data_IF_239467715868
#
_entry.id   IF_239467715868
#
_cell.length_a   1.000
_cell.length_b   1.000
_cell.length_c   1.000
_cell.angle_alpha   90.00
_cell.angle_beta   90.00
_cell.angle_gamma   90.00
#
_symmetry.space_group_name_H-M   'P 1'
#
loop_
_entity.id
_entity.type
_entity.pdbx_description
1 polymer ?
#
# COMPACT_ATOMS: atom_id res chain seq x y z
N UNK A 1 -22.06 29.70 19.68
CA UNK A 1 -21.52 29.93 20.74
C UNK A 1 -20.47 30.77 20.94
N UNK A 2 -20.00 31.46 22.18
CA UNK A 2 -18.81 32.08 21.79
C UNK A 2 -17.61 31.53 20.76
N UNK A 3 -16.92 30.51 21.11
CA UNK A 3 -16.10 29.54 20.63
C UNK A 3 -16.34 29.71 18.90
N UNK A 4 -17.59 29.75 18.70
CA UNK A 4 -17.53 29.31 17.50
C UNK A 4 -17.03 31.07 16.23
N UNK A 5 -17.78 31.85 17.46
CA UNK A 5 -17.08 33.16 17.12
C UNK A 5 -15.82 33.66 16.48
N UNK A 6 -15.19 33.06 17.93
CA UNK A 6 -13.80 33.67 18.23
C UNK A 6 -13.08 32.30 16.71
N UNK A 7 -13.14 31.06 16.41
CA UNK A 7 -12.73 30.19 15.82
C UNK A 7 -12.49 30.66 14.35
N UNK A 8 -14.48 31.84 13.98
CA UNK A 8 -14.37 31.82 12.49
C UNK A 8 -13.98 33.39 12.21
N UNK A 9 -13.49 33.99 12.93
CA UNK A 9 -12.88 35.38 12.96
C UNK A 9 -11.61 35.10 12.35
N UNK A 10 -10.58 34.14 13.21
CA UNK A 10 -9.75 33.48 13.20
C UNK A 10 -9.32 32.78 12.00
N UNK A 11 -10.48 31.70 11.13
CA UNK A 11 -10.22 31.13 9.93
C UNK A 11 -10.42 31.80 9.21
N UNK A 12 -10.51 33.67 8.87
CA UNK A 12 -10.61 34.49 8.22
C UNK A 12 -8.98 34.78 8.19
N UNK A 13 -8.72 35.31 9.23
CA UNK A 13 -7.86 36.53 9.56
C UNK A 13 -5.91 35.40 9.75
N UNK A 14 -5.91 34.37 10.17
CA UNK A 14 -5.15 34.33 10.72
C UNK A 14 -4.84 32.57 9.58
N UNK A 15 -3.15 32.20 10.00
CA UNK A 15 -2.70 30.70 9.47
C UNK A 15 -3.20 29.50 9.74
N UNK A 16 -3.35 28.38 9.04
CA UNK A 16 -3.72 27.49 9.84
C UNK A 16 -3.44 26.65 11.02
N UNK A 17 -1.69 27.06 11.08
CA UNK A 17 -1.28 26.28 12.38
C UNK A 17 -1.54 27.49 13.77
N UNK A 18 -1.73 28.92 13.46
CA UNK A 18 -2.66 29.54 14.48
C UNK A 18 -3.92 29.19 14.90
N UNK A 19 -4.66 29.04 13.93
CA UNK A 19 -5.88 28.28 14.05
C UNK A 19 -5.90 27.01 14.41
N UNK A 20 -4.92 25.76 14.46
CA UNK A 20 -4.34 24.79 15.32
C UNK A 20 -4.26 25.00 16.92
N UNK A 21 -3.87 25.81 17.21
CA UNK A 21 -3.21 26.67 18.50
C UNK A 21 -4.15 27.07 19.39
N UNK A 22 -5.07 27.97 18.67
CA UNK A 22 -6.21 28.36 19.18
C UNK A 22 -7.31 27.86 19.60
N UNK A 23 -7.54 26.38 18.81
CA UNK A 23 -8.22 25.17 19.05
C UNK A 23 -8.32 24.42 19.94
N UNK A 24 -6.63 24.37 20.38
CA UNK A 24 -5.93 23.26 21.35
C UNK A 24 -6.10 24.08 22.45
N UNK A 25 -5.85 25.73 22.71
CA UNK A 25 -6.22 26.26 24.03
C UNK A 25 -7.61 26.30 24.27
N UNK A 26 -8.41 26.34 23.39
CA UNK A 26 -10.01 26.54 23.92
C UNK A 26 -10.15 24.97 24.47
N UNK A 27 -10.03 23.69 24.16
CA UNK A 27 -10.71 22.74 24.08
C UNK A 27 -9.74 22.21 25.76
N UNK A 28 -8.58 22.27 25.68
CA UNK A 28 -7.78 22.56 26.57
C UNK A 28 -8.08 23.41 28.15
N UNK A 29 -8.52 24.26 27.45
CA UNK A 29 -8.59 25.04 29.00
C UNK A 29 -10.21 25.86 29.49
N UNK A 30 -10.47 25.41 28.14
CA UNK A 30 -12.45 26.21 28.21
C UNK A 30 -13.44 25.43 28.73
N UNK A 31 -13.13 24.10 27.87
CA UNK A 31 -13.71 22.80 27.98
C UNK A 31 -14.97 23.15 27.29
N UNK A 32 -15.40 23.28 26.04
CA UNK A 32 -16.58 23.77 25.19
C UNK A 32 -17.58 22.23 25.33
N UNK A 33 -18.97 22.83 25.44
CA UNK A 33 -19.78 21.72 25.73
C UNK A 33 -20.20 20.48 24.03
N UNK A 34 -19.39 21.09 22.90
CA UNK A 34 -19.30 20.63 21.73
C UNK A 34 -18.01 20.26 20.70
N UNK A 35 -16.55 19.79 21.65
CA UNK A 35 -15.63 20.29 20.92
C UNK A 35 -15.72 19.07 19.84
N UNK A 36 -16.43 18.43 19.38
CA UNK A 36 -16.51 17.30 17.63
C UNK A 36 -17.43 18.68 16.97
N UNK A 37 -18.38 19.15 17.05
CA UNK A 37 -18.60 20.08 16.44
C UNK A 37 -18.02 21.25 15.83
N UNK A 38 -17.32 21.92 16.81
CA UNK A 38 -16.30 22.78 16.37
C UNK A 38 -15.33 22.15 15.80
N UNK A 39 -14.75 21.08 15.68
CA UNK A 39 -13.64 20.43 14.75
C UNK A 39 -13.82 20.10 13.38
N UNK A 40 -14.93 19.13 13.36
CA UNK A 40 -15.93 19.59 12.26
C UNK A 40 -16.54 20.32 11.39
N UNK A 41 -16.58 21.61 11.80
CA UNK A 41 -16.96 23.17 10.95
C UNK A 41 -15.50 23.76 11.00
N UNK A 42 -14.02 23.66 11.73
CA UNK A 42 -13.19 24.55 11.12
C UNK A 42 -12.26 23.62 10.54
N UNK A 43 -12.22 22.25 10.45
CA UNK A 43 -11.15 21.15 10.51
C UNK A 43 -10.35 21.24 8.68
N UNK A 44 -11.37 22.18 8.05
CA UNK A 44 -10.59 22.32 6.95
C UNK A 44 -9.69 23.72 6.51
N UNK A 45 -10.21 24.68 7.38
CA UNK A 45 -9.25 25.95 7.82
C UNK A 45 -8.16 25.30 7.98
N UNK A 46 -8.12 24.20 9.33
CA UNK A 46 -6.82 23.89 10.02
C UNK A 46 -6.17 22.83 9.17
N UNK A 47 -6.42 22.15 7.90
CA UNK A 47 -6.04 21.51 7.39
C UNK A 47 -5.55 22.08 6.14
N UNK A 48 -5.83 23.28 5.89
CA UNK A 48 -5.53 23.45 4.45
C UNK A 48 -3.89 24.07 4.28
N UNK A 49 -3.31 24.01 5.27
CA UNK A 49 -1.60 23.84 4.71
C UNK A 49 -1.08 22.53 4.57
N UNK A 50 -1.59 21.60 5.63
CA UNK A 50 -1.04 20.52 4.90
C UNK A 50 -1.64 19.87 3.14
N UNK A 51 -2.88 20.19 3.08
CA UNK A 51 -3.09 20.07 1.46
C UNK A 51 -2.63 21.10 0.59
N UNK A 52 -2.29 22.22 1.02
CA UNK A 52 -1.06 23.45 -0.38
C UNK A 52 0.17 22.31 0.20
N UNK A 53 0.95 21.87 1.06
CA UNK A 53 2.09 20.87 0.85
C UNK A 53 2.02 19.92 0.48
N UNK A 54 1.17 19.49 0.16
CA UNK A 54 0.72 17.74 -0.04
C UNK A 54 0.59 18.29 -2.27
N UNK A 55 -0.44 18.75 -2.41
CA UNK A 55 -0.32 19.21 -3.86
C UNK A 55 0.82 20.13 -4.20
N UNK A 56 1.87 20.39 -3.25
CA UNK A 56 3.14 20.77 -4.05
C UNK A 56 4.24 19.29 -4.11
N UNK A 57 4.17 18.67 -3.17
CA UNK A 57 4.69 17.73 -3.12
C UNK A 57 4.36 16.49 -4.18
N UNK A 58 2.98 16.46 -4.39
CA UNK A 58 2.67 15.34 -5.28
C UNK A 58 2.43 16.04 -6.57
N UNK A 59 2.59 17.04 -7.03
CA UNK A 59 2.34 17.82 -8.16
C UNK A 59 1.10 17.66 -8.63
N UNK A 60 0.05 17.54 -7.59
CA UNK A 60 -1.81 17.25 -8.33
C UNK A 60 -2.33 18.28 -8.25
N UNK A 61 -2.43 19.44 -8.42
CA UNK A 61 -3.57 20.47 -8.09
C UNK A 61 -5.39 20.12 -7.81
N UNK A 62 -5.50 19.12 -8.55
CA UNK A 62 -6.89 18.57 -7.98
C UNK A 62 -7.04 17.99 -6.69
N UNK A 63 -6.13 17.65 -5.93
CA UNK A 63 -5.58 16.71 -4.92
C UNK A 63 -7.12 17.68 -3.98
N UNK A 64 -8.12 16.67 -3.05
CA UNK A 64 -8.72 17.48 -2.21
C UNK A 64 -8.36 17.19 -0.77
N UNK A 65 -9.00 17.62 0.22
CA UNK A 65 -9.09 17.39 1.46
C UNK A 65 -9.56 15.79 1.90
N UNK A 66 -8.65 15.11 2.47
CA UNK A 66 -9.04 13.73 2.40
C UNK A 66 -8.56 13.27 4.05
N UNK A 67 -9.03 12.02 4.70
CA UNK A 67 -9.30 12.12 6.00
C UNK A 67 -7.61 11.74 6.70
N UNK A 68 -7.01 11.67 6.06
CA UNK A 68 -5.61 11.66 6.28
C UNK A 68 -4.95 12.46 6.50
N UNK A 69 -5.49 13.25 5.89
CA UNK A 69 -4.97 14.96 6.07
C UNK A 69 -5.45 15.46 7.43
N UNK A 70 -7.04 15.41 7.71
CA UNK A 70 -7.52 15.63 9.09
C UNK A 70 -6.88 14.70 9.80
N UNK A 71 -6.80 13.59 9.60
CA UNK A 71 -5.54 12.69 11.24
C UNK A 71 -4.41 13.62 11.50
N UNK A 72 -3.45 13.87 10.42
CA UNK A 72 -2.45 14.92 10.43
C UNK A 72 -3.01 16.35 11.26
N UNK A 73 -3.68 16.74 11.47
CA UNK A 73 -4.24 18.04 11.54
C UNK A 73 -4.44 17.69 13.54
N UNK A 74 -4.98 16.58 13.28
CA UNK A 74 -5.62 16.00 14.96
C UNK A 74 -4.61 15.59 15.44
N UNK A 75 -3.22 14.86 15.03
CA UNK A 75 -1.77 14.55 15.19
C UNK A 75 -1.15 16.09 16.35
N UNK A 76 -1.23 17.15 15.37
CA UNK A 76 -0.50 18.28 15.26
C UNK A 76 -1.46 18.79 16.84
N UNK A 77 -2.99 18.83 16.35
CA UNK A 77 -3.54 19.51 17.95
C UNK A 77 -3.12 18.83 19.17
N UNK A 78 -3.16 17.19 19.13
CA UNK A 78 -2.75 16.31 19.81
C UNK A 78 -1.47 16.74 20.65
N UNK A 79 -0.55 17.37 20.09
CA UNK A 79 0.87 17.71 20.76
C UNK A 79 0.59 18.82 21.67
N UNK A 80 -0.19 20.24 20.79
CA UNK A 80 -0.14 21.04 21.36
C UNK A 80 -1.11 20.67 22.68
N UNK A 81 -2.42 19.93 22.84
CA UNK A 81 -2.74 20.15 23.75
C UNK A 81 -2.27 18.71 25.04
N UNK A 82 -1.67 17.79 24.70
CA UNK A 82 -0.65 17.29 25.78
C UNK A 82 0.25 18.34 26.08
N UNK A 83 0.93 19.54 25.64
CA UNK A 83 1.65 20.54 26.07
C UNK A 83 1.21 21.33 26.30
N UNK A 84 -0.08 21.58 26.39
CA UNK A 84 -0.91 22.55 27.33
C UNK A 84 -1.60 22.23 28.72
N UNK A 85 -2.06 20.89 28.93
CA UNK A 85 -2.94 20.49 29.73
C UNK A 85 -2.35 19.02 30.37
N UNK A 86 -1.60 18.07 29.35
CA UNK A 86 -1.48 16.76 29.88
C UNK A 86 -2.34 15.79 29.25
N UNK A 87 -3.53 16.13 28.26
CA UNK A 87 -4.34 15.23 28.04
C UNK A 87 -4.56 15.29 26.74
N UNK A 88 -4.29 13.90 26.11
CA UNK A 88 -4.96 13.68 24.91
C UNK A 88 -6.59 13.59 24.47
N UNK A 89 -6.40 13.68 23.11
CA UNK A 89 -8.04 13.75 22.38
C UNK A 89 -9.15 13.42 22.83
N UNK A 90 -8.79 12.54 23.30
CA UNK A 90 -9.63 11.55 23.88
C UNK A 90 -10.67 11.99 25.30
N UNK A 91 -9.56 12.21 26.16
CA UNK A 91 -9.72 12.84 27.18
C UNK A 91 -10.47 14.34 26.92
N UNK A 92 -10.57 14.83 25.65
CA UNK A 92 -10.89 16.14 25.59
C UNK A 92 -12.34 15.98 24.69
N UNK A 93 -13.15 15.11 24.67
CA UNK A 93 -14.38 15.06 23.71
C UNK A 93 -14.16 14.81 22.21
N UNK A 94 -12.68 14.44 21.89
CA UNK A 94 -12.47 14.10 20.22
C UNK A 94 -12.19 12.86 20.09
N UNK A 95 -12.00 12.21 18.68
CA UNK A 95 -11.17 11.26 18.40
C UNK A 95 -9.92 10.82 18.46
N UNK A 96 -9.26 9.87 19.44
CA UNK A 96 -7.85 10.36 19.48
C UNK A 96 -7.34 9.87 18.15
N UNK A 97 -5.93 10.62 17.16
CA UNK A 97 -5.75 10.26 16.23
C UNK A 97 -4.79 9.33 16.05
N UNK A 98 -5.14 8.40 14.62
CA UNK A 98 -4.11 7.28 14.28
C UNK A 98 -3.01 7.51 14.07
N UNK A 99 -2.01 7.50 14.79
CA UNK A 99 -0.72 7.56 14.90
C UNK A 99 0.03 6.74 14.33
N UNK A 100 -0.25 5.34 14.52
CA UNK A 100 0.60 4.41 14.01
C UNK A 100 0.25 4.03 12.53
N UNK A 101 -1.17 4.41 12.15
CA UNK A 101 -1.50 4.41 10.69
C UNK A 101 -0.42 5.59 9.84
N UNK A 102 -0.51 6.78 10.38
CA UNK A 102 0.08 8.21 9.95
C UNK A 102 1.34 7.56 9.35
N UNK A 103 2.60 7.20 10.75
CA UNK A 103 3.28 7.04 10.92
C UNK A 103 4.52 5.90 9.57
N UNK A 104 3.07 4.80 9.34
CA UNK A 104 3.79 3.50 8.52
C UNK A 104 3.11 3.91 7.28
N UNK A 105 1.99 4.78 7.20
CA UNK A 105 2.04 5.67 5.32
C UNK A 105 3.16 6.57 5.13
N UNK A 106 3.54 7.89 6.18
CA UNK A 106 4.26 8.40 5.42
C UNK A 106 5.29 7.97 5.46
N UNK A 107 6.02 6.95 5.88
CA UNK A 107 7.36 6.04 5.48
C UNK A 107 6.98 5.36 4.46
N UNK A 108 6.06 4.80 4.03
CA UNK A 108 6.20 4.08 3.52
C UNK A 108 6.01 4.83 1.88
N UNK A 109 5.29 6.29 2.18
CA UNK A 109 5.29 6.88 0.79
C UNK A 109 6.62 7.39 0.94
N UNK A 110 7.16 7.67 1.42
CA UNK A 110 8.78 8.12 1.14
C UNK A 110 9.46 7.05 0.86
N UNK A 111 9.26 6.53 0.91
CA UNK A 111 10.13 4.92 0.25
C UNK A 111 10.07 5.01 -0.90
N UNK A 112 8.39 5.10 -1.31
CA UNK A 112 8.24 5.36 -2.76
C UNK A 112 8.30 6.44 -3.33
N UNK A 113 8.98 7.38 -3.00
CA UNK A 113 9.14 8.45 -3.49
C UNK A 113 10.69 8.94 -3.85
N UNK A 114 11.62 8.06 -2.99
CA UNK A 114 13.02 8.25 -2.57
C UNK A 114 14.05 7.54 -3.99
N UNK A 115 13.53 7.09 -4.87
CA UNK A 115 13.89 6.85 -5.78
C UNK A 115 14.83 7.53 -6.95
N UNK A 116 15.98 7.37 -7.18
CA UNK A 116 16.92 8.04 -7.72
C UNK A 116 16.26 7.92 -9.48
N UNK A 117 15.66 9.26 -9.81
CA UNK A 117 15.01 9.25 -11.18
C UNK A 117 15.81 8.59 -12.77
N UNK A 118 17.65 9.45 -11.99
CA UNK A 118 18.54 9.27 -13.24
C UNK A 118 19.22 7.87 -13.32
N UNK A 119 19.02 7.05 -11.73
CA UNK A 119 19.48 5.85 -11.91
C UNK A 119 18.53 4.95 -12.51
N UNK A 120 17.40 5.12 -12.28
CA UNK A 120 15.87 4.85 -12.53
C UNK A 120 16.16 4.24 -14.22
N UNK A 121 16.34 5.72 -14.90
CA UNK A 121 16.00 6.29 -16.17
C UNK A 121 17.64 5.12 -17.13
N UNK A 122 18.57 5.10 -16.24
CA UNK A 122 19.98 4.22 -17.05
C UNK A 122 19.21 2.99 -16.79
N UNK A 123 18.63 2.53 -15.81
CA UNK A 123 18.28 1.42 -15.74
C UNK A 123 17.26 0.38 -16.91
N UNK A 124 16.33 1.92 -16.96
CA UNK A 124 15.57 1.46 -18.31
C UNK A 124 16.15 1.42 -19.06
N UNK A 125 16.84 1.94 -19.86
CA UNK A 125 17.94 2.37 -21.18
C UNK A 125 18.17 0.80 -20.95
N UNK A 126 19.18 0.22 -19.89
CA UNK A 126 19.98 -1.31 -20.26
C UNK A 126 19.19 -2.32 -20.49
N UNK A 127 18.19 -2.39 -20.05
CA UNK A 127 17.64 -3.80 -19.40
C UNK A 127 16.42 -3.91 -20.31
N UNK A 128 15.88 -3.11 -20.99
CA UNK A 128 14.28 -2.54 -21.67
C UNK A 128 14.77 -3.58 -22.67
N UNK A 129 15.70 -3.33 -24.10
CA UNK A 129 15.83 -4.04 -24.82
C UNK A 129 16.53 -5.45 -24.79
N UNK A 130 16.45 -5.66 -23.45
CA UNK A 130 16.73 -7.39 -23.08
C UNK A 130 15.92 -8.04 -22.64
N UNK A 131 14.44 -7.31 -22.71
CA UNK A 131 13.28 -7.94 -22.20
C UNK A 131 12.89 -9.36 -23.56
N UNK A 132 12.42 -10.21 -23.22
CA UNK A 132 11.59 -11.26 -23.97
C UNK A 132 10.28 -10.30 -24.81
N UNK A 133 9.81 -11.42 -25.51
CA UNK A 133 8.33 -10.70 -26.20
C UNK A 133 7.34 -10.69 -25.66
N UNK A 134 7.00 -11.69 -24.08
CA UNK A 134 5.84 -11.26 -23.09
C UNK A 134 6.14 -10.42 -22.29
N UNK A 135 7.58 -10.50 -21.63
CA UNK A 135 7.85 -9.17 -20.81
C UNK A 135 7.65 -7.72 -21.41
N UNK A 136 8.51 -7.15 -22.71
CA UNK A 136 8.16 -6.36 -23.24
C UNK A 136 6.62 -5.86 -23.34
N UNK A 137 5.92 -6.98 -23.85
CA UNK A 137 4.54 -7.09 -24.22
C UNK A 137 3.62 -6.00 -22.79
N UNK A 138 4.70 -6.76 -21.83
CA UNK A 138 3.62 -6.24 -20.43
C UNK A 138 4.06 -4.91 -20.52
N UNK A 139 5.31 -4.59 -20.42
CA UNK A 139 6.52 -3.41 -20.08
C UNK A 139 5.45 -2.51 -20.94
N UNK A 140 5.30 -2.57 -22.14
CA UNK A 140 5.05 -1.39 -23.10
C UNK A 140 3.06 -1.15 -22.51
N UNK A 141 2.37 -1.83 -22.32
CA UNK A 141 0.70 -2.16 -22.13
C UNK A 141 0.83 -1.21 -20.54
N UNK A 142 1.77 -1.40 -19.42
CA UNK A 142 1.88 -0.68 -18.65
C UNK A 142 2.27 0.92 -18.84
N UNK A 143 3.28 0.87 -19.24
CA UNK A 143 3.82 2.13 -19.69
C UNK A 143 2.80 3.32 -20.63
N UNK A 144 1.82 2.26 -21.07
CA UNK A 144 1.02 3.05 -22.39
C UNK A 144 0.28 3.70 -21.63
N UNK A 145 -0.33 2.57 -20.47
CA UNK A 145 -1.22 3.29 -19.58
C UNK A 145 -1.17 4.03 -18.37
N UNK A 146 0.59 4.53 -18.04
CA UNK A 146 1.26 5.93 -17.45
C UNK A 146 0.98 6.78 -18.06
N UNK A 147 1.77 7.06 -19.55
CA UNK A 147 1.32 7.86 -20.68
C UNK A 147 0.00 8.53 -20.86
N UNK A 148 -0.57 8.00 -21.32
CA UNK A 148 -2.12 7.91 -21.07
C UNK A 148 -3.09 8.39 -20.14
N UNK A 149 -2.57 8.20 -18.46
CA UNK A 149 -3.19 8.79 -17.65
C UNK A 149 -3.82 7.98 -17.44
N UNK A 150 -4.69 6.37 -17.58
CA UNK A 150 -5.82 5.75 -17.53
C UNK A 150 -5.72 5.44 -16.27
N UNK A 151 -4.65 5.24 -15.51
CA UNK A 151 -4.64 4.66 -13.79
C UNK A 151 -4.52 3.26 -13.94
N UNK A 152 -4.89 2.57 -12.97
CA UNK A 152 -4.76 1.23 -13.27
C UNK A 152 -4.58 0.50 -11.52
N UNK A 153 -4.51 -0.83 -11.66
CA UNK A 153 -4.11 -1.84 -10.10
C UNK A 153 -3.39 -2.68 -11.31
N UNK A 154 -2.13 -2.88 -11.38
CA UNK A 154 -1.08 -3.80 -11.96
C UNK A 154 -0.93 -5.12 -10.73
N UNK A 155 -1.56 -6.56 -10.77
CA UNK A 155 -1.42 -7.71 -10.28
C UNK A 155 -0.38 -8.66 -10.13
N UNK A 156 1.23 -8.88 -9.50
CA UNK A 156 1.89 -9.78 -9.83
C UNK A 156 1.85 -10.80 -9.03
N UNK A 157 1.41 -12.27 -8.96
CA UNK A 157 1.63 -13.22 -8.30
C UNK A 157 1.63 -14.64 -9.20
N UNK A 158 1.95 -15.78 -8.41
CA UNK A 158 1.76 -17.06 -9.00
C UNK A 158 0.99 -17.91 -8.33
N UNK A 159 -0.08 -18.14 -9.03
CA UNK A 159 -1.55 -19.12 -8.24
C UNK A 159 -1.12 -20.50 -7.76
N UNK A 160 0.31 -20.91 -8.33
CA UNK A 160 0.37 -22.33 -7.83
C UNK A 160 1.62 -22.17 -6.41
N UNK A 161 2.21 -21.46 -6.25
CA UNK A 161 2.54 -20.72 -5.22
C UNK A 161 1.58 -21.04 -3.59
N UNK A 162 1.56 -21.06 -2.18
CA UNK A 162 0.62 -20.85 -0.95
C UNK A 162 -0.37 -20.02 -1.23
N UNK A 163 -1.47 -20.55 -0.59
CA UNK A 163 -2.18 -19.96 -0.57
C UNK A 163 -2.80 -18.93 0.22
N UNK A 164 -3.33 -17.67 0.64
CA UNK A 164 -3.93 -16.85 1.83
C UNK A 164 -3.66 -18.20 2.85
N UNK A 165 -3.11 -17.96 3.93
CA UNK A 165 -3.35 -18.89 5.31
C UNK A 165 -4.81 -17.93 6.10
N UNK A 166 -5.51 -18.47 6.02
CA UNK A 166 -7.18 -18.03 7.07
C UNK A 166 -6.96 -19.34 8.47
N UNK A 167 -6.73 -18.83 9.19
CA UNK A 167 -7.09 -19.50 10.45
C UNK A 167 -8.59 -20.11 10.73
N UNK A 168 -8.30 -21.26 11.14
CA UNK A 168 -9.58 -22.09 11.06
C UNK A 168 -10.54 -22.39 10.01
N UNK A 169 -9.97 -21.98 8.61
CA UNK A 169 -10.73 -22.30 7.33
C UNK A 169 -11.25 -23.23 7.22
N UNK A 170 -12.07 -23.13 6.13
CA UNK A 170 -12.27 -24.85 5.42
C UNK A 170 -11.66 -24.45 3.63
N UNK A 171 -11.52 -25.69 2.99
CA UNK A 171 -11.15 -25.12 1.96
C UNK A 171 -11.82 -24.75 0.85
N UNK A 172 -13.51 -24.47 1.22
CA UNK A 172 -14.24 -23.34 0.59
C UNK A 172 -13.62 -22.49 0.86
N UNK A 173 -13.53 -22.15 2.16
CA UNK A 173 -13.19 -20.51 2.65
C UNK A 173 -12.07 -19.96 1.98
N UNK A 174 -11.16 -20.64 1.77
CA UNK A 174 -9.55 -20.23 1.11
C UNK A 174 -10.08 -20.23 -0.48
N UNK A 175 -10.52 -21.19 -1.12
CA UNK A 175 -11.33 -20.80 -2.54
C UNK A 175 -12.06 -19.60 -2.54
N UNK A 176 -13.00 -19.32 -1.75
CA UNK A 176 -13.85 -18.05 -2.06
C UNK A 176 -12.85 -16.67 -1.53
N UNK A 177 -11.72 -16.78 -0.54
CA UNK A 177 -11.00 -15.60 -0.37
C UNK A 177 -9.77 -15.43 -1.13
N UNK A 178 -9.84 -16.69 -2.80
CA UNK A 178 -9.33 -16.29 -3.49
C UNK A 178 -9.61 -15.08 -4.48
N UNK A 179 -8.21 -14.28 -5.15
CA UNK A 179 -8.80 -13.62 -6.34
C UNK A 179 -9.65 -13.60 -7.01
N UNK A 180 -9.82 -15.03 -7.90
CA UNK A 180 -10.77 -15.69 -8.82
C UNK A 180 -11.96 -15.68 -8.30
N UNK A 181 -12.40 -15.49 -6.87
CA UNK A 181 -13.89 -15.39 -7.00
C UNK A 181 -14.16 -14.47 -6.46
N UNK A 182 -13.38 -13.26 -6.68
CA UNK A 182 -14.24 -12.00 -6.64
C UNK A 182 -15.08 -11.24 -8.04
N UNK A 183 -16.05 -11.04 -7.84
CA UNK A 183 -16.72 -10.79 -9.42
C UNK A 183 -15.75 -9.23 -10.25
N UNK A 184 -14.57 -8.99 -9.53
CA UNK A 184 -13.65 -8.15 -10.24
C UNK A 184 -13.03 -9.09 -11.14
N UNK A 185 -12.70 -10.31 -10.53
CA UNK A 185 -11.61 -11.43 -11.89
C UNK A 185 -12.46 -10.84 -13.29
N UNK A 186 -13.74 -11.17 -13.10
CA UNK A 186 -14.51 -10.80 -14.84
C UNK A 186 -13.63 -9.87 -15.49
N UNK A 187 -13.03 -8.26 -15.30
CA UNK A 187 -12.48 -7.44 -15.45
C UNK A 187 -10.57 -7.26 -15.44
N UNK A 188 -10.38 -8.54 -15.04
CA UNK A 188 -9.11 -8.71 -14.76
C UNK A 188 -8.44 -9.07 -16.01
N UNK A 189 -7.15 -8.57 -16.94
CA UNK A 189 -6.47 -8.68 -17.94
C UNK A 189 -5.54 -9.41 -17.57
N UNK A 190 -5.55 -10.99 -18.20
CA UNK A 190 -4.23 -11.87 -17.62
C UNK A 190 -3.34 -11.54 -18.41
N UNK A 191 -1.68 -11.37 -18.23
CA UNK A 191 -0.61 -11.09 -18.77
C UNK A 191 0.45 -12.62 -18.23
N UNK A 192 0.52 -13.28 -18.55
CA UNK A 192 1.71 -14.64 -18.60
C UNK A 192 2.96 -14.18 -19.40
N UNK A 193 3.51 -14.89 -18.03
CA UNK A 193 5.11 -14.55 -18.43
C UNK A 193 5.51 -16.26 -18.32
N UNK A 194 5.90 -16.72 -19.50
CA UNK A 194 6.64 -18.16 -19.11
C UNK A 194 7.64 -18.76 -19.24
N UNK A 195 8.47 -17.53 -20.17
CA UNK A 195 9.91 -17.70 -20.16
C UNK A 195 10.84 -18.07 -18.46
N UNK A 196 11.09 -18.68 -18.22
CA UNK A 196 12.12 -18.77 -16.62
C UNK A 196 13.78 -18.00 -17.28
N UNK A 197 13.82 -16.67 -16.84
CA UNK A 197 14.59 -16.15 -17.15
C UNK A 197 15.96 -16.68 -16.49
N UNK A 198 15.93 -16.97 -15.08
CA UNK A 198 16.85 -17.64 -14.41
C UNK A 198 17.49 -18.89 -14.92
N UNK A 199 17.07 -19.47 -15.75
CA UNK A 199 17.67 -21.06 -16.62
C UNK A 199 17.80 -20.21 -18.27
N UNK A 200 17.61 -18.83 -18.88
CA UNK A 200 17.35 -18.68 -19.67
C UNK A 200 18.71 -18.13 -19.62
N UNK A 201 19.44 -17.40 -18.43
CA UNK A 201 20.76 -16.58 -18.14
C UNK A 201 22.02 -17.30 -18.27
N UNK A 202 21.65 -18.39 -17.26
CA UNK A 202 22.47 -19.26 -17.05
C UNK A 202 23.10 -19.86 -17.73
N UNK A 203 22.22 -20.39 -19.04
CA UNK A 203 22.38 -21.75 -19.93
C UNK A 203 22.48 -23.10 -19.41
N UNK A 204 22.19 -23.11 -18.26
CA UNK A 204 22.18 -24.33 -17.34
C UNK A 204 21.68 -25.21 -17.94
N UNK A 205 21.37 -26.68 -18.20
CA UNK A 205 21.06 -27.90 -18.59
C UNK A 205 20.32 -28.48 -17.57
N UNK A 206 21.22 -28.70 -16.70
CA UNK A 206 20.30 -29.24 -14.96
C UNK A 206 19.63 -28.21 -14.79
N UNK A 207 19.85 -27.29 -14.63
CA UNK A 207 18.47 -26.07 -13.95
C UNK A 207 17.32 -26.05 -15.07
N UNK A 208 17.82 -26.09 -16.44
CA UNK A 208 16.45 -26.36 -17.47
C UNK A 208 15.83 -27.58 -16.76
N UNK A 209 16.27 -28.79 -16.80
CA UNK A 209 15.53 -30.04 -16.42
C UNK A 209 15.07 -29.38 -14.85
N UNK A 210 15.49 -29.36 -13.96
CA UNK A 210 15.04 -28.74 -12.85
C UNK A 210 13.61 -28.01 -12.84
N UNK A 211 13.50 -26.86 -13.67
CA UNK A 211 12.40 -25.58 -13.72
C UNK A 211 11.07 -26.96 -14.74
N UNK A 212 11.54 -27.62 -15.36
CA UNK A 212 10.59 -28.61 -15.71
C UNK A 212 9.77 -29.39 -14.81
N UNK A 213 10.46 -30.34 -13.65
CA UNK A 213 10.21 -30.88 -13.01
C UNK A 213 9.27 -29.91 -11.92
N UNK A 214 9.69 -28.78 -11.89
CA UNK A 214 8.99 -27.85 -10.82
C UNK A 214 7.79 -27.89 -11.44
N UNK A 215 7.80 -27.49 -12.52
CA UNK A 215 7.08 -27.04 -13.19
C UNK A 215 5.46 -27.77 -13.47
N UNK A 216 6.01 -29.43 -13.40
CA UNK A 216 4.90 -30.47 -13.78
C UNK A 216 4.64 -30.76 -12.24
N UNK A 217 5.24 -30.59 -11.34
CA UNK A 217 4.89 -30.16 -9.58
C UNK A 217 3.66 -29.01 -9.57
N UNK A 218 3.96 -27.86 -9.87
CA UNK A 218 2.96 -27.16 -9.53
C UNK A 218 1.66 -26.78 -10.64
N UNK A 219 2.04 -27.76 -12.00
CA UNK A 219 0.23 -27.91 -12.51
C UNK A 219 -0.35 -29.23 -11.90
N UNK A 220 0.34 -30.09 -11.13
CA UNK A 220 -0.41 -31.05 -10.46
C UNK A 220 -0.26 -32.11 -11.37
N UNK A 221 0.49 -32.19 -12.47
CA UNK A 221 1.22 -33.05 -13.43
C UNK A 221 2.17 -34.60 -13.00
N UNK A 222 2.05 -34.59 -11.72
CA UNK A 222 3.08 -35.67 -11.44
C UNK A 222 2.60 -36.68 -11.05
N UNK A 223 3.29 -37.96 -11.21
CA UNK A 223 2.38 -39.57 -10.79
C UNK A 223 2.29 -39.25 -9.54
N UNK A 224 1.17 -39.63 -8.88
CA UNK A 224 0.48 -40.14 -7.74
C UNK A 224 0.95 -41.79 -7.34
N UNK A 225 1.16 -42.12 -6.16
CA UNK A 225 1.27 -43.09 -5.50
C UNK A 225 -0.34 -43.87 -4.89
N UNK A 226 -0.65 -45.13 -4.94
CA UNK A 226 -1.71 -44.80 -4.01
C UNK A 226 -2.45 -44.83 -2.75
N UNK A 227 -1.60 -43.87 -2.35
CA UNK A 227 -1.69 -42.38 -1.31
C UNK A 227 -2.07 -41.71 -1.51
N UNK A 228 -2.15 -41.33 -2.46
CA UNK A 228 -2.09 -39.89 -3.67
C UNK A 228 -0.80 -38.72 -3.26
N UNK A 229 0.29 -39.39 -2.87
CA UNK A 229 1.30 -38.65 -3.13
C UNK A 229 2.29 -38.65 -4.16
N UNK A 230 3.05 -37.66 -4.31
CA UNK A 230 3.40 -37.32 -5.60
C UNK A 230 4.63 -37.96 -5.90
N UNK A 231 5.11 -38.47 -6.58
CA UNK A 231 6.55 -39.57 -6.87
C UNK A 231 7.63 -38.69 -7.29
N UNK A 232 8.70 -38.11 -6.96
CA UNK A 232 9.47 -37.28 -7.21
C UNK A 232 10.74 -38.24 -8.23
N UNK A 233 10.99 -37.29 -9.15
CA UNK A 233 12.34 -38.01 -9.75
C UNK A 233 13.58 -38.06 -9.30
N UNK A 234 14.58 -39.38 -9.17
CA UNK A 234 15.61 -39.62 -8.33
C UNK A 234 16.73 -38.56 -8.52
N UNK A 235 16.60 -38.00 -9.35
CA UNK A 235 17.43 -36.61 -10.22
C UNK A 235 16.99 -35.30 -9.20
N UNK A 236 15.46 -34.88 -8.58
CA UNK A 236 15.27 -34.16 -8.29
C UNK A 236 15.48 -33.27 -7.24
N UNK A 237 16.33 -34.05 -6.32
CA UNK A 237 16.93 -33.34 -4.97
C UNK A 237 17.74 -34.46 -4.57
N UNK A 238 19.19 -34.02 -4.12
CA UNK A 238 20.20 -34.56 -3.01
C UNK A 238 19.67 -35.31 -1.82
N UNK A 239 19.06 -36.09 -1.66
CA UNK A 239 18.81 -37.38 -0.32
C UNK A 239 20.56 -36.88 0.24
N UNK A 240 20.08 -36.07 1.74
CA UNK A 240 21.50 -36.64 2.67
C UNK A 240 20.93 -36.88 3.80
N UNK A 241 21.71 -37.72 4.08
CA UNK A 241 20.74 -38.32 6.00
C UNK A 241 21.51 -37.44 7.11
N UNK A 242 20.36 -37.20 7.83
CA UNK A 242 20.62 -36.63 9.10
C UNK A 242 21.79 -37.14 9.64
N UNK A 243 23.00 -36.39 10.29
CA UNK A 243 23.42 -36.91 11.27
C UNK A 243 22.69 -37.11 12.66
N UNK A 244 22.17 -38.26 13.31
CA UNK A 244 21.75 -38.91 14.16
C UNK A 244 22.16 -38.36 15.52
#
# INVERSE_FOLDING_TARGET
>A
THWEATLRDASIVSPPVQIRMLFAIIISTCFPSNPLELWNKYKDFMAEDILIRLRHRSNDPALLLTLEMYNEALIMIEDLCLTIANKALGQLGLTPPNRPMHDLFERELQRELQFDRNELRAFVQTYTPQLNDQQKYVYDTVIQAVNDNTGGILLSFDFRQTLHVIPRSTPADEINACLKSSFLWAHVQMLSLTTNMRVRLQNDSSAREFSKQLLKIGDGKMASDQNGFITLPNNFSIIVSSKE
#
